data_IF_647121707204
#
_entry.id   IF_647121707204
#
_cell.length_a   1.000
_cell.length_b   1.000
_cell.length_c   1.000
_cell.angle_alpha   90.00
_cell.angle_beta   90.00
_cell.angle_gamma   90.00
#
_symmetry.space_group_name_H-M   'P 1'
#
loop_
_entity.id
_entity.type
_entity.pdbx_description
1 polymer ?
#
# COMPACT_ATOMS: atom_id res chain seq x y z
N UNK A 1 47.42 49.25 -8.07
CA UNK A 1 49.12 49.33 -7.98
C UNK A 1 49.42 48.12 -8.49
N UNK A 2 50.09 47.37 -9.60
CA UNK A 2 50.90 47.63 -10.22
C UNK A 2 51.07 46.68 -11.46
N UNK A 3 50.06 46.69 -12.68
CA UNK A 3 50.75 46.58 -13.80
C UNK A 3 52.22 46.04 -14.08
N UNK A 4 52.69 44.89 -14.58
CA UNK A 4 51.83 44.72 -16.23
C UNK A 4 53.33 43.62 -16.93
N UNK A 5 52.72 43.04 -17.79
CA UNK A 5 54.18 42.15 -18.60
C UNK A 5 53.15 41.50 -20.14
N UNK A 6 53.44 42.65 -21.18
CA UNK A 6 53.32 42.35 -22.03
C UNK A 6 53.90 41.18 -23.20
N UNK A 7 53.28 40.27 -24.56
CA UNK A 7 53.48 40.06 -25.75
C UNK A 7 54.97 39.86 -25.95
N UNK A 8 55.09 39.32 -27.51
CA UNK A 8 54.44 38.35 -28.05
C UNK A 8 55.18 37.48 -29.22
N UNK A 9 55.11 36.44 -29.90
CA UNK A 9 55.81 36.61 -31.13
C UNK A 9 55.06 35.90 -32.51
N UNK A 10 54.56 36.35 -33.37
CA UNK A 10 53.84 35.63 -34.23
C UNK A 10 54.90 34.77 -35.18
N UNK A 11 54.90 33.81 -36.30
CA UNK A 11 54.13 34.22 -38.05
C UNK A 11 54.78 32.83 -38.48
N UNK A 12 54.04 32.20 -39.45
CA UNK A 12 54.10 32.09 -40.66
C UNK A 12 54.25 30.55 -41.56
N UNK A 13 52.87 30.69 -42.41
CA UNK A 13 53.47 29.41 -43.51
C UNK A 13 54.42 28.13 -43.22
N UNK A 14 53.54 26.94 -43.77
CA UNK A 14 52.95 26.79 -44.94
C UNK A 14 53.31 25.81 -46.16
N UNK A 15 52.73 24.79 -46.68
CA UNK A 15 53.20 24.48 -47.95
C UNK A 15 52.01 22.63 -47.92
N UNK A 16 50.92 22.53 -48.82
CA UNK A 16 50.05 21.65 -48.76
C UNK A 16 51.14 20.81 -49.55
N UNK A 17 50.25 19.50 -49.43
CA UNK A 17 50.24 18.50 -50.66
C UNK A 17 49.38 17.54 -50.28
N UNK A 18 48.26 17.01 -51.33
CA UNK A 18 47.56 16.06 -51.57
C UNK A 18 46.06 15.33 -50.59
N UNK A 19 45.23 15.82 -50.64
CA UNK A 19 43.99 15.07 -50.59
C UNK A 19 43.83 14.15 -51.40
N UNK A 20 43.50 12.81 -50.86
CA UNK A 20 42.65 12.13 -51.82
C UNK A 20 41.18 11.61 -50.74
N UNK A 21 40.13 11.68 -50.71
CA UNK A 21 38.75 11.81 -50.15
C UNK A 21 38.50 10.18 -49.63
N UNK A 22 37.73 10.05 -48.29
CA UNK A 22 37.23 8.56 -48.74
C UNK A 22 35.82 8.85 -48.02
N UNK A 23 35.67 8.86 -48.56
CA UNK A 23 33.62 7.90 -48.78
C UNK A 23 32.58 8.41 -47.84
N UNK A 24 31.54 8.82 -47.44
CA UNK A 24 30.57 8.93 -46.99
C UNK A 24 30.29 7.86 -46.27
N UNK A 25 30.11 7.63 -44.59
CA UNK A 25 28.89 6.82 -43.84
C UNK A 25 29.45 6.63 -42.32
N UNK A 26 29.36 7.13 -41.55
CA UNK A 26 28.69 6.74 -40.50
C UNK A 26 27.96 7.73 -39.60
N UNK A 27 27.27 8.19 -39.62
CA UNK A 27 26.19 9.31 -38.77
C UNK A 27 26.43 8.24 -37.21
N UNK A 28 27.23 9.09 -36.05
CA UNK A 28 26.86 8.14 -34.71
C UNK A 28 25.31 8.87 -34.48
N UNK A 29 24.53 7.49 -34.62
CA UNK A 29 23.09 7.55 -33.99
C UNK A 29 23.50 7.67 -32.52
N UNK A 30 23.41 8.77 -32.44
CA UNK A 30 22.94 9.20 -30.42
C UNK A 30 22.43 7.98 -30.34
N UNK A 31 22.69 7.61 -29.37
CA UNK A 31 22.22 5.98 -28.12
C UNK A 31 21.47 7.19 -27.06
N UNK A 32 20.49 7.65 -28.07
CA UNK A 32 19.07 7.75 -27.20
C UNK A 32 19.45 6.47 -25.75
N UNK A 33 19.60 7.00 -24.59
CA UNK A 33 19.30 6.47 -23.64
C UNK A 33 17.60 5.80 -23.38
N UNK A 34 17.89 4.30 -23.30
CA UNK A 34 16.30 3.59 -23.09
C UNK A 34 15.76 4.25 -22.57
N UNK A 35 14.24 5.17 -23.03
CA UNK A 35 13.52 6.06 -22.00
C UNK A 35 13.16 4.81 -20.96
N UNK A 36 13.40 5.28 -19.93
CA UNK A 36 13.01 4.54 -18.82
C UNK A 36 11.28 3.82 -18.84
N UNK A 37 10.84 2.53 -18.57
CA UNK A 37 10.02 1.62 -18.71
C UNK A 37 9.31 2.51 -18.50
N UNK A 38 8.08 2.77 -19.34
CA UNK A 38 6.73 3.25 -18.29
C UNK A 38 6.60 2.75 -17.08
N UNK A 39 6.50 3.54 -16.33
CA UNK A 39 5.62 3.34 -14.83
C UNK A 39 4.43 2.57 -15.39
N UNK A 40 3.96 1.31 -15.67
CA UNK A 40 2.83 0.70 -15.51
C UNK A 40 1.69 1.47 -14.06
N UNK A 41 0.53 1.98 -14.51
CA UNK A 41 0.14 2.86 -13.28
C UNK A 41 -0.63 0.71 -13.18
N UNK A 42 -0.41 0.74 -11.65
CA UNK A 42 -1.17 -0.71 -10.91
C UNK A 42 -2.90 -0.70 -10.78
N UNK A 43 -3.00 0.63 -11.21
CA UNK A 43 -4.98 0.93 -10.71
C UNK A 43 -4.61 1.37 -12.23
N UNK A 44 -6.24 1.58 -12.68
CA UNK A 44 -6.60 1.86 -13.90
C UNK A 44 -7.31 3.15 -12.89
N UNK A 45 -7.50 3.39 -12.08
CA UNK A 45 -8.10 5.09 -11.40
C UNK A 45 -7.17 5.97 -10.67
N UNK A 46 -7.50 7.06 -11.54
CA UNK A 46 -6.84 8.31 -11.00
C UNK A 46 -6.71 8.35 -9.09
N UNK A 47 -5.92 8.43 -8.59
CA UNK A 47 -5.06 8.63 -7.22
C UNK A 47 -6.27 9.58 -6.24
N UNK A 48 -6.44 9.19 -4.98
CA UNK A 48 -7.03 10.03 -4.32
C UNK A 48 -5.83 11.12 -3.64
N UNK A 49 -5.79 12.38 -4.07
CA UNK A 49 -5.30 13.39 -3.36
C UNK A 49 -5.26 13.96 -2.28
N UNK A 50 -4.02 13.79 -1.46
CA UNK A 50 -4.16 14.11 0.06
C UNK A 50 -3.85 15.79 0.14
N UNK A 51 -3.94 16.13 1.06
CA UNK A 51 -3.90 18.12 1.69
C UNK A 51 -2.31 17.88 1.64
N UNK A 52 -1.60 17.05 2.25
CA UNK A 52 0.09 16.97 2.15
C UNK A 52 0.71 15.83 1.98
N UNK A 53 2.01 15.56 1.97
CA UNK A 53 2.63 14.54 1.66
C UNK A 53 2.50 13.38 2.94
N UNK A 54 2.40 11.87 2.68
CA UNK A 54 2.95 11.03 3.99
C UNK A 54 4.18 11.26 4.35
N UNK A 55 3.92 11.29 5.70
CA UNK A 55 5.28 11.86 6.64
C UNK A 55 6.23 10.66 7.52
N UNK A 56 5.47 9.48 7.15
CA UNK A 56 6.28 7.78 7.81
C UNK A 56 5.88 7.04 6.32
N UNK A 57 5.22 7.17 5.51
CA UNK A 57 5.23 6.44 4.01
C UNK A 57 5.74 7.09 3.14
N UNK A 58 5.14 8.55 3.02
CA UNK A 58 5.68 9.33 1.80
C UNK A 58 7.00 8.85 1.20
N UNK A 59 8.11 8.63 1.60
CA UNK A 59 9.28 8.58 0.74
C UNK A 59 9.14 7.13 0.28
N UNK A 60 8.35 6.14 1.03
CA UNK A 60 8.39 4.52 0.70
C UNK A 60 7.31 4.34 -0.57
N UNK A 61 6.74 5.13 -0.66
CA UNK A 61 5.32 5.58 -1.99
C UNK A 61 6.01 6.15 -2.81
N UNK A 62 5.96 5.99 -3.87
CA UNK A 62 6.20 6.80 -5.21
C UNK A 62 6.09 8.37 -4.95
N UNK A 63 6.66 8.98 -4.82
CA UNK A 63 6.11 10.72 -4.86
C UNK A 63 4.69 10.77 -5.30
N UNK A 64 4.62 10.41 -6.78
CA UNK A 64 3.05 10.50 -6.69
C UNK A 64 1.81 9.55 -5.68
N UNK A 65 2.16 8.69 -5.08
CA UNK A 65 1.54 8.21 -4.20
C UNK A 65 1.37 8.53 -2.73
N UNK A 66 2.84 9.61 -2.51
CA UNK A 66 3.06 10.02 -1.50
C UNK A 66 2.15 11.38 -1.55
N UNK A 67 1.37 11.66 -2.37
CA UNK A 67 1.09 12.76 -2.47
C UNK A 67 -0.71 12.41 -2.52
N UNK A 68 -0.85 11.22 -3.40
CA UNK A 68 -2.45 10.93 -3.58
C UNK A 68 -2.47 9.20 -3.06
N UNK A 69 -3.42 8.78 -2.64
CA UNK A 69 -3.67 7.48 -2.21
C UNK A 69 -4.83 6.16 -2.76
N UNK A 70 -4.49 5.06 -3.29
CA UNK A 70 -5.96 4.14 -3.55
C UNK A 70 -5.80 3.10 -2.44
N UNK A 71 -6.89 2.42 -1.97
CA UNK A 71 -7.28 1.58 -1.26
C UNK A 71 -7.18 -0.07 -2.13
N UNK A 72 -6.28 -0.02 -3.32
CA UNK A 72 -6.35 -0.89 -4.45
C UNK A 72 -5.41 -2.20 -3.46
N UNK A 73 -5.45 -3.34 -3.81
CA UNK A 73 -4.40 -4.36 -3.57
C UNK A 73 -3.19 -4.18 -3.24
N UNK A 74 -2.54 -3.52 -4.27
CA UNK A 74 -1.15 -2.56 -4.41
C UNK A 74 -0.49 -1.65 -3.05
N UNK A 75 -1.79 -1.04 -2.75
CA UNK A 75 -1.38 -0.07 -1.72
C UNK A 75 -1.88 -0.99 -0.21
N UNK A 76 -2.45 -1.82 -0.02
CA UNK A 76 -2.77 -2.58 1.27
C UNK A 76 -1.44 -3.26 1.13
N UNK A 77 -1.11 -3.77 0.36
CA UNK A 77 0.78 -5.00 0.37
C UNK A 77 1.59 -4.35 0.18
N UNK A 78 1.61 -2.80 -0.38
CA UNK A 78 2.66 -1.78 0.95
C UNK A 78 2.91 -1.42 1.87
N UNK A 79 1.35 -1.04 2.01
CA UNK A 79 1.23 -0.18 3.54
C UNK A 79 0.96 -1.71 5.08
N UNK A 80 1.43 -3.16 4.70
CA UNK A 80 1.52 -3.89 5.55
C UNK A 80 2.49 -4.56 5.45
N UNK A 81 3.22 -5.09 4.31
CA UNK A 81 4.16 -5.99 3.98
C UNK A 81 5.29 -5.34 3.28
N UNK A 82 5.32 -3.77 2.77
CA UNK A 82 6.28 -3.67 2.28
C UNK A 82 6.90 -3.98 1.23
N UNK A 83 5.78 -4.50 0.12
CA UNK A 83 6.11 -4.97 -0.56
C UNK A 83 4.83 -4.68 -1.68
N UNK A 84 5.72 -4.76 -3.59
CA UNK A 84 4.83 -4.15 -4.26
C UNK A 84 3.94 -5.54 -4.84
N UNK A 85 2.79 -5.53 -5.42
CA UNK A 85 2.05 -6.83 -6.08
C UNK A 85 2.78 -7.89 -6.70
N UNK A 86 3.39 -7.37 -7.73
CA UNK A 86 4.53 -7.83 -8.66
C UNK A 86 5.14 -8.72 -7.71
N UNK A 87 6.17 -8.46 -6.83
CA UNK A 87 6.55 -8.92 -5.83
C UNK A 87 6.79 -9.44 -4.81
N UNK A 88 5.55 -9.18 -4.26
CA UNK A 88 4.36 -10.77 -3.79
C UNK A 88 3.83 -11.81 -4.63
N UNK A 89 3.47 -11.86 -5.95
CA UNK A 89 3.20 -12.47 -6.69
C UNK A 89 4.48 -13.49 -7.16
N UNK A 90 5.62 -13.04 -7.50
CA UNK A 90 7.28 -13.65 -7.50
C UNK A 90 6.82 -14.91 -6.52
N UNK A 91 6.97 -14.13 -5.59
CA UNK A 91 7.02 -14.74 -4.10
C UNK A 91 6.22 -16.00 -4.41
N UNK A 92 4.77 -15.58 -3.78
CA UNK A 92 3.22 -16.26 -3.38
C UNK A 92 3.17 -17.11 -5.02
N UNK A 93 2.92 -16.91 -5.46
CA UNK A 93 2.43 -16.86 -7.29
C UNK A 93 3.34 -16.88 -8.64
N UNK A 94 4.39 -17.97 -8.73
CA UNK A 94 5.12 -17.46 -9.73
C UNK A 94 4.13 -17.51 -10.93
N UNK A 95 3.28 -18.75 -11.61
CA UNK A 95 2.85 -18.85 -12.46
C UNK A 95 2.03 -17.35 -13.06
N UNK A 96 0.99 -17.44 -11.53
CA UNK A 96 0.44 -15.87 -11.88
C UNK A 96 0.89 -14.58 -11.95
N UNK A 97 2.31 -14.13 -11.91
CA UNK A 97 3.22 -13.51 -12.18
C UNK A 97 3.24 -13.73 -13.95
N UNK A 98 3.72 -14.53 -13.82
CA UNK A 98 4.07 -15.07 -15.58
C UNK A 98 2.97 -14.68 -16.45
N UNK A 99 1.49 -14.77 -15.77
CA UNK A 99 0.24 -14.69 -16.58
C UNK A 99 -0.26 -13.03 -16.81
N UNK A 100 -0.21 -12.22 -15.87
CA UNK A 100 0.28 -10.61 -15.52
C UNK A 100 0.82 -10.15 -16.36
N UNK A 101 2.75 -10.68 -16.78
CA UNK A 101 3.44 -10.42 -17.39
C UNK A 101 3.33 -10.51 -19.05
N UNK A 102 2.42 -11.55 -19.17
CA UNK A 102 2.08 -11.87 -20.23
C UNK A 102 0.85 -11.26 -21.23
N UNK A 103 -0.05 -10.61 -20.01
CA UNK A 103 -1.36 -9.68 -20.38
C UNK A 103 -0.46 -8.19 -20.41
N UNK A 104 -0.02 -7.89 -19.68
CA UNK A 104 0.68 -6.57 -19.67
C UNK A 104 1.61 -6.53 -21.35
N UNK A 105 2.64 -7.23 -21.37
CA UNK A 105 3.41 -7.56 -22.77
C UNK A 105 2.26 -7.50 -24.19
N UNK A 106 1.17 -8.51 -23.89
CA UNK A 106 -0.23 -8.05 -24.91
C UNK A 106 -0.88 -6.92 -25.22
N UNK A 107 -0.87 -6.17 -24.00
CA UNK A 107 -1.90 -4.98 -23.73
C UNK A 107 -0.86 -3.81 -24.36
N UNK A 108 0.73 -3.65 -24.18
CA UNK A 108 1.39 -2.54 -24.76
C UNK A 108 1.24 -2.19 -26.09
N UNK A 109 0.91 -3.43 -26.58
CA UNK A 109 0.69 -3.02 -28.05
C UNK A 109 1.80 -3.30 -28.55
N UNK A 110 3.31 -3.47 -27.93
CA UNK A 110 4.31 -3.15 -28.49
C UNK A 110 4.97 -4.21 -29.81
N UNK A 111 3.71 -5.45 -29.62
CA UNK A 111 4.33 -6.95 -30.43
C UNK A 111 2.85 -7.15 -30.19
N UNK A 112 2.58 -7.43 -31.52
CA UNK A 112 1.38 -8.51 -31.78
C UNK A 112 1.33 -10.18 -31.20
N UNK A 113 1.32 -10.63 -30.33
CA UNK A 113 1.00 -11.67 -29.72
C UNK A 113 0.63 -13.08 -30.92
N UNK A 114 1.99 -13.83 -31.18
CA UNK A 114 1.37 -15.18 -32.12
C UNK A 114 -0.01 -16.10 -31.81
N UNK A 115 -0.31 -16.61 -32.71
CA UNK A 115 -1.37 -17.27 -32.62
C UNK A 115 -1.40 -18.24 -31.49
N UNK A 116 -0.16 -18.70 -31.22
CA UNK A 116 -0.26 -19.70 -30.07
C UNK A 116 -0.31 -19.32 -28.50
N UNK A 117 0.36 -17.54 -28.81
CA UNK A 117 0.30 -17.02 -27.45
C UNK A 117 -0.92 -16.47 -26.67
N UNK A 118 -1.85 -16.35 -28.43
CA UNK A 118 -3.17 -16.02 -27.89
C UNK A 118 -4.04 -16.73 -27.42
N UNK A 119 -4.25 -17.93 -28.19
CA UNK A 119 -4.69 -18.95 -27.60
C UNK A 119 -4.49 -19.59 -26.19
N UNK A 120 -3.35 -19.47 -25.84
CA UNK A 120 -2.74 -20.01 -24.45
C UNK A 120 -2.77 -18.60 -23.29
N UNK A 121 -3.02 -17.34 -23.52
CA UNK A 121 -3.64 -16.63 -22.52
C UNK A 121 -5.18 -16.65 -23.02
N UNK A 122 -6.18 -16.82 -23.64
CA UNK A 122 -7.02 -17.24 -23.52
C UNK A 122 -7.42 -18.37 -22.81
N UNK A 123 -7.21 -18.68 -23.11
CA UNK A 123 -7.20 -20.57 -22.19
C UNK A 123 -6.79 -20.22 -20.37
N UNK A 124 -6.05 -19.51 -20.38
CA UNK A 124 -4.94 -18.69 -18.89
C UNK A 124 -6.29 -18.10 -18.52
N UNK A 125 -7.18 -17.42 -19.02
CA UNK A 125 -8.14 -15.95 -18.73
C UNK A 125 -9.13 -16.29 -18.48
N UNK A 126 -9.54 -17.43 -18.72
CA UNK A 126 -11.29 -17.91 -18.38
C UNK A 126 -12.09 -17.40 -17.08
N UNK A 127 -11.59 -16.18 -16.64
CA UNK A 127 -12.31 -15.19 -15.57
C UNK A 127 -12.21 -13.95 -16.00
N UNK A 128 -11.60 -13.52 -16.89
CA UNK A 128 -11.90 -11.59 -17.65
C UNK A 128 -12.63 -11.44 -18.84
N UNK A 129 -13.32 -10.34 -19.30
CA UNK A 129 -14.42 -9.99 -20.01
C UNK A 129 -13.53 -10.71 -21.11
N UNK A 130 -14.04 -11.52 -21.86
CA UNK A 130 -13.18 -12.18 -22.93
C UNK A 130 -13.12 -12.00 -24.27
N UNK A 131 -14.05 -10.60 -24.74
CA UNK A 131 -14.20 -9.44 -25.67
C UNK A 131 -13.32 -8.51 -25.61
N UNK A 132 -12.70 -8.12 -24.64
CA UNK A 132 -11.80 -7.28 -24.47
C UNK A 132 -10.62 -7.81 -24.35
N UNK A 133 -10.21 -8.87 -23.87
CA UNK A 133 -8.62 -9.44 -23.75
C UNK A 133 -8.58 -9.96 -25.30
N UNK A 134 -9.63 -10.79 -26.12
CA UNK A 134 -9.72 -11.02 -27.02
C UNK A 134 -9.34 -9.79 -28.53
N UNK A 135 -10.15 -8.55 -28.10
CA UNK A 135 -9.42 -7.25 -28.98
C UNK A 135 -8.76 -6.93 -28.47
N UNK A 136 -7.72 -6.54 -27.50
CA UNK A 136 -6.40 -6.46 -27.25
C UNK A 136 -5.37 -7.31 -28.24
N UNK A 137 -5.15 -8.39 -27.52
CA UNK A 137 -5.10 -9.53 -28.02
C UNK A 137 -4.71 -9.51 -29.82
N UNK A 138 -5.85 -9.44 -30.70
CA UNK A 138 -5.94 -9.11 -31.64
C UNK A 138 -5.49 -7.78 -32.54
N UNK A 139 -4.70 -6.69 -31.55
CA UNK A 139 -4.41 -5.36 -31.73
C UNK A 139 -5.62 -4.46 -32.19
N UNK A 140 -6.38 -4.36 -31.47
CA UNK A 140 -8.00 -3.86 -31.91
C UNK A 140 -7.92 -2.98 -30.47
N UNK A 141 -8.39 -1.93 -30.38
CA UNK A 141 -9.14 -1.63 -29.49
C UNK A 141 -10.02 -1.72 -28.33
N UNK A 142 -9.88 -2.04 -26.91
CA UNK A 142 -10.70 -3.02 -26.17
C UNK A 142 -11.74 -2.32 -26.11
N UNK A 143 -12.96 -3.07 -26.21
CA UNK A 143 -14.27 -2.03 -25.55
C UNK A 143 -13.78 -1.50 -23.82
N UNK A 144 -14.67 -0.09 -24.18
CA UNK A 144 -14.30 0.62 -22.33
C UNK A 144 -14.36 -0.43 -21.47
N UNK A 145 -13.78 -0.74 -20.94
CA UNK A 145 -13.77 -1.68 -19.81
C UNK A 145 -14.89 -1.34 -18.78
N UNK A 146 -15.98 -1.99 -18.46
CA UNK A 146 -16.49 -1.41 -17.38
C UNK A 146 -16.51 -0.87 -16.21
N UNK A 147 -16.42 0.13 -15.34
CA UNK A 147 -15.86 0.25 -14.10
C UNK A 147 -15.89 -0.32 -13.02
N UNK A 148 -15.19 -1.12 -12.99
CA UNK A 148 -14.63 -2.03 -11.79
C UNK A 148 -13.48 -1.63 -10.88
N UNK A 149 -13.78 -1.45 -9.87
CA UNK A 149 -12.60 -1.40 -9.02
C UNK A 149 -11.12 -2.40 -9.06
N UNK A 150 -10.02 -2.10 -8.56
CA UNK A 150 -8.88 -3.13 -8.48
C UNK A 150 -9.47 -4.51 -7.76
N UNK A 151 -9.98 -4.38 -6.49
CA UNK A 151 -10.62 -5.41 -5.75
C UNK A 151 -11.88 -6.28 -5.96
N UNK A 152 -12.66 -5.66 -7.58
CA UNK A 152 -14.24 -6.23 -8.07
C UNK A 152 -13.10 -7.43 -8.77
N UNK A 153 -11.80 -6.70 -9.63
CA UNK A 153 -11.38 -7.62 -10.66
C UNK A 153 -10.16 -8.32 -9.54
N UNK A 154 -10.05 -8.36 -8.43
CA UNK A 154 -9.32 -9.74 -7.59
C UNK A 154 -10.48 -10.40 -6.98
N UNK A 155 -12.02 -10.24 -7.18
CA UNK A 155 -12.68 -10.79 -6.64
C UNK A 155 -13.48 -11.61 -7.80
N UNK A 156 -13.39 -11.54 -9.02
CA UNK A 156 -13.89 -11.86 -10.21
C UNK A 156 -12.22 -13.11 -10.79
N UNK A 157 -11.28 -12.63 -10.12
CA UNK A 157 -10.55 -13.67 -10.52
C UNK A 157 -10.25 -14.74 -9.66
N UNK A 158 -11.01 -15.09 -8.39
CA UNK A 158 -11.05 -16.03 -7.15
C UNK A 158 -11.43 -17.35 -7.91
N UNK A 159 -10.74 -18.41 -7.17
CA UNK A 159 -10.86 -19.87 -7.57
C UNK A 159 -12.53 -20.23 -7.20
N UNK A 160 -12.97 -21.14 -7.23
CA UNK A 160 -14.16 -22.42 -6.80
C UNK A 160 -13.46 -22.37 -5.28
N UNK A 161 -12.40 -22.91 -5.37
CA UNK A 161 -11.00 -23.56 -3.68
C UNK A 161 -11.12 -22.07 -2.85
N UNK A 162 -11.44 -21.42 -3.14
CA UNK A 162 -11.45 -20.25 -2.30
C UNK A 162 -12.34 -20.22 -0.92
N UNK A 163 -12.03 -19.92 0.50
CA UNK A 163 -12.56 -20.12 1.58
C UNK A 163 -13.64 -19.05 1.62
N UNK A 164 -14.49 -19.65 1.76
CA UNK A 164 -16.05 -18.91 1.69
C UNK A 164 -15.17 -17.34 2.32
N UNK A 165 -14.90 -17.34 3.58
CA UNK A 165 -14.45 -15.98 4.66
C UNK A 165 -13.74 -14.97 3.83
N UNK A 166 -12.54 -15.61 2.59
CA UNK A 166 -11.68 -14.87 1.76
C UNK A 166 -12.32 -13.95 1.07
N UNK A 167 -13.46 -15.30 0.32
CA UNK A 167 -14.32 -14.26 -0.92
C UNK A 167 -15.37 -13.21 0.00
N UNK A 168 -15.70 -13.32 0.93
CA UNK A 168 -16.95 -12.47 1.99
C UNK A 168 -16.12 -10.96 1.84
N UNK A 169 -14.89 -10.85 2.46
CA UNK A 169 -13.94 -10.60 3.06
C UNK A 169 -13.88 -9.74 1.60
N UNK A 170 -13.01 -9.96 0.46
CA UNK A 170 -12.93 -9.58 -1.01
C UNK A 170 -14.85 -8.95 -1.35
N UNK A 171 -15.02 -9.42 -1.25
CA UNK A 171 -16.62 -9.06 -1.65
C UNK A 171 -16.78 -7.82 -1.19
N UNK A 172 -16.86 -7.97 -0.04
CA UNK A 172 -16.79 -6.00 1.19
C UNK A 172 -15.96 -5.18 0.65
N UNK A 173 -14.42 -5.59 0.18
CA UNK A 173 -13.33 -4.62 0.18
C UNK A 173 -13.77 -4.14 -1.43
N UNK A 174 -14.00 -5.09 -2.50
CA UNK A 174 -14.85 -4.58 -3.65
C UNK A 174 -16.56 -3.40 -3.63
N UNK A 175 -16.62 -3.81 -2.88
CA UNK A 175 -18.05 -3.07 -2.40
C UNK A 175 -17.69 -1.41 -2.19
N UNK A 176 -16.99 -1.30 -0.97
CA UNK A 176 -16.19 -0.47 -0.97
C UNK A 176 -15.70 0.57 -2.07
N UNK A 177 -14.50 -0.31 -2.49
CA UNK A 177 -13.53 0.41 -3.75
C UNK A 177 -14.57 0.97 -4.81
N UNK A 178 -15.84 -0.02 -5.01
CA UNK A 178 -16.87 0.61 -6.16
C UNK A 178 -17.83 1.55 -5.54
N UNK A 179 -17.95 2.47 -3.98
CA UNK A 179 -18.41 3.26 -3.90
C UNK A 179 -17.40 4.70 -3.57
N UNK A 180 -15.73 4.30 -3.18
CA UNK A 180 -15.08 4.77 -3.23
C UNK A 180 -14.67 5.44 -4.80
N UNK A 181 -14.62 4.73 -5.80
CA UNK A 181 -14.56 4.93 -7.31
C UNK A 181 -16.23 6.12 -7.33
N UNK A 182 -16.90 5.82 -7.43
CA UNK A 182 -17.93 6.57 -7.89
C UNK A 182 -18.06 7.73 -6.96
N UNK A 183 -17.59 8.07 -5.78
CA UNK A 183 -17.65 8.89 -4.38
C UNK A 183 -16.29 10.14 -5.61
N UNK A 184 -15.70 9.15 -5.85
CA UNK A 184 -13.93 10.41 -6.44
C UNK A 184 -14.91 10.98 -8.18
N UNK A 185 -15.46 10.11 -8.61
CA UNK A 185 -16.18 10.45 -9.76
C UNK A 185 -17.19 12.23 -9.63
N UNK A 186 -17.82 11.58 -8.72
CA UNK A 186 -18.76 13.14 -8.28
C UNK A 186 -17.84 14.06 -7.87
N UNK A 187 -16.77 14.05 -6.88
CA UNK A 187 -15.61 15.26 -6.18
C UNK A 187 -15.03 15.75 -7.81
N UNK A 188 -14.77 14.74 -8.94
CA UNK A 188 -13.79 15.45 -10.13
C UNK A 188 -15.11 16.13 -10.82
N UNK A 189 -16.33 16.13 -10.39
CA UNK A 189 -17.56 16.65 -11.40
C UNK A 189 -17.66 18.08 -10.89
N UNK A 190 -17.07 18.13 -9.63
CA UNK A 190 -17.30 19.27 -9.23
C UNK A 190 -18.92 19.42 -7.84
N UNK A 191 -19.26 17.89 -7.80
CA UNK A 191 -20.43 17.35 -6.83
C UNK A 191 -19.97 17.51 -5.63
N UNK A 192 -19.66 18.55 -5.10
CA UNK A 192 -19.20 18.34 -3.49
C UNK A 192 -20.36 17.65 -2.93
N UNK A 193 -21.56 18.10 -2.40
CA UNK A 193 -22.50 17.93 -1.72
C UNK A 193 -23.09 16.43 -1.97
N UNK A 194 -23.27 15.75 -3.32
CA UNK A 194 -23.75 14.66 -3.59
C UNK A 194 -22.64 13.15 -2.75
N UNK A 195 -21.19 13.87 -3.04
CA UNK A 195 -19.93 13.07 -2.68
C UNK A 195 -20.75 13.19 -1.33
N UNK A 196 -20.69 14.23 -0.49
CA UNK A 196 -20.33 14.04 1.32
C UNK A 196 -21.94 13.68 1.26
N UNK A 197 -23.20 13.48 0.81
CA UNK A 197 -24.26 12.98 1.32
C UNK A 197 -24.22 11.32 0.90
N UNK A 198 -23.89 11.24 0.01
CA UNK A 198 -23.41 9.46 -0.40
C UNK A 198 -22.25 9.11 0.40
N UNK A 199 -21.20 9.50 0.44
CA UNK A 199 -20.58 8.97 1.76
C UNK A 199 -21.42 8.81 3.22
N UNK A 200 -22.30 9.94 3.67
CA UNK A 200 -23.54 9.67 4.99
C UNK A 200 -24.42 8.68 4.65
N UNK A 201 -24.57 8.52 3.65
CA UNK A 201 -25.53 7.65 3.40
C UNK A 201 -24.99 5.85 3.65
N UNK A 202 -23.66 6.03 2.98
CA UNK A 202 -22.56 4.81 3.38
C UNK A 202 -21.96 3.95 4.42
N UNK A 203 -21.73 5.18 5.99
CA UNK A 203 -21.14 5.74 6.44
C UNK A 203 -21.73 5.83 7.89
N UNK A 204 -23.33 5.92 7.89
CA UNK A 204 -24.44 6.01 8.86
C UNK A 204 -23.91 7.26 9.60
N UNK A 205 -23.45 7.17 11.15
CA UNK A 205 -23.42 7.63 11.75
C UNK A 205 -21.68 7.84 11.88
N UNK A 206 -20.88 7.42 10.87
CA UNK A 206 -19.21 7.70 10.97
C UNK A 206 -18.97 8.90 10.49
N UNK A 207 -20.07 10.26 9.84
CA UNK A 207 -19.05 10.95 9.68
C UNK A 207 -19.28 12.21 10.79
N UNK A 208 -20.14 11.66 11.65
CA UNK A 208 -20.33 12.94 12.64
C UNK A 208 -19.14 12.35 13.66
N UNK A 209 -18.71 11.13 13.89
CA UNK A 209 -17.54 10.81 14.62
C UNK A 209 -16.53 11.32 13.98
N UNK A 210 -16.10 11.35 12.90
CA UNK A 210 -14.93 12.37 12.23
C UNK A 210 -14.75 13.71 12.20
N UNK A 211 -16.04 13.87 12.62
CA UNK A 211 -16.48 14.86 12.43
C UNK A 211 -15.85 16.10 13.42
N UNK A 212 -15.97 15.37 14.98
CA UNK A 212 -15.70 15.78 15.96
C UNK A 212 -14.16 15.61 15.93
N UNK A 213 -12.98 15.13 15.21
CA UNK A 213 -11.32 15.03 15.24
C UNK A 213 -11.65 16.55 14.23
N UNK A 214 -11.95 16.66 13.08
CA UNK A 214 -12.05 17.37 12.26
C UNK A 214 -13.00 18.00 11.54
N UNK A 215 -14.05 19.00 11.60
CA UNK A 215 -14.79 19.49 10.48
C UNK A 215 -14.27 19.43 8.91
N UNK A 216 -12.72 19.95 8.81
CA UNK A 216 -12.48 19.61 7.56
C UNK A 216 -12.28 18.20 6.95
N UNK A 217 -12.31 17.42 7.42
CA UNK A 217 -12.49 15.79 6.78
C UNK A 217 -13.79 15.34 6.61
N UNK A 218 -14.58 16.12 6.56
CA UNK A 218 -15.98 16.02 5.79
C UNK A 218 -15.95 16.83 4.69
N UNK A 219 -15.19 17.68 4.24
CA UNK A 219 -14.88 18.53 2.51
C UNK A 219 -13.78 17.31 1.85
N UNK A 220 -13.37 16.48 2.70
CA UNK A 220 -12.68 15.04 1.78
C UNK A 220 -13.19 13.65 2.02
N UNK A 221 -14.43 13.55 1.38
CA UNK A 221 -15.41 11.90 1.38
C UNK A 221 -14.51 10.98 0.95
N UNK A 222 -13.43 11.26 0.21
CA UNK A 222 -12.80 10.35 -0.63
C UNK A 222 -11.79 9.97 0.50
N UNK A 223 -11.22 10.79 1.18
CA UNK A 223 -10.07 10.04 2.41
C UNK A 223 -11.09 8.85 3.21
N UNK A 224 -12.20 10.21 3.48
CA UNK A 224 -13.25 8.76 4.94
C UNK A 224 -13.65 7.69 4.54
N UNK A 225 -13.89 7.58 3.05
CA UNK A 225 -14.28 6.73 2.62
C UNK A 225 -13.03 5.12 2.60
N UNK A 226 -11.80 5.59 2.26
CA UNK A 226 -10.85 5.05 2.35
C UNK A 226 -10.34 4.28 3.76
N UNK A 227 -10.47 5.13 4.83
CA UNK A 227 -10.30 5.35 5.97
C UNK A 227 -11.52 4.30 6.66
N UNK A 228 -12.50 4.73 6.52
CA UNK A 228 -13.77 3.54 7.14
C UNK A 228 -13.47 2.09 6.29
N UNK A 229 -13.31 1.63 5.68
CA UNK A 229 -13.30 0.24 4.29
C UNK A 229 -12.35 -0.10 5.52
N UNK A 230 -11.15 0.67 5.50
CA UNK A 230 -9.95 -0.32 6.07
C UNK A 230 -10.37 -0.59 7.42
N UNK A 231 -11.11 0.14 8.56
CA UNK A 231 -11.16 -0.14 10.11
C UNK A 231 -12.29 -1.34 9.48
N UNK A 232 -13.54 -1.02 8.91
CA UNK A 232 -14.22 -2.15 8.27
C UNK A 232 -14.19 -3.61 8.50
N UNK A 233 -12.94 -3.52 7.07
CA UNK A 233 -12.02 -4.73 6.85
C UNK A 233 -11.33 -4.74 7.63
N UNK A 234 -10.75 -4.40 8.41
CA UNK A 234 -9.99 -5.09 9.89
C UNK A 234 -10.67 -5.15 11.00
N UNK A 235 -11.84 -5.00 11.31
CA UNK A 235 -12.44 -5.07 13.02
C UNK A 235 -13.73 -6.56 11.84
N UNK A 236 -13.79 -6.52 10.57
CA UNK A 236 -14.28 -8.04 10.49
C UNK A 236 -13.10 -8.78 10.45
N UNK A 237 -11.98 -8.71 10.25
CA UNK A 237 -11.08 -9.86 9.87
C UNK A 237 -10.31 -9.93 11.34
N UNK A 238 -10.42 -9.18 12.35
CA UNK A 238 -10.07 -9.53 13.44
C UNK A 238 -11.23 -10.11 14.40
N UNK A 239 -12.33 -10.47 14.22
CA UNK A 239 -13.80 -10.41 15.00
C UNK A 239 -13.36 -12.27 14.43
N UNK A 240 -13.13 -12.54 12.89
CA UNK A 240 -13.26 -13.83 12.69
C UNK A 240 -11.57 -14.46 13.01
N UNK A 241 -10.69 -13.71 13.92
CA UNK A 241 -9.59 -14.39 14.41
C UNK A 241 -10.23 -14.39 15.70
N UNK A 242 -10.63 -13.93 16.16
CA UNK A 242 -11.07 -13.80 17.97
C UNK A 242 -12.26 -14.22 18.62
N UNK A 243 -13.16 -14.84 17.36
CA UNK A 243 -14.73 -15.51 17.82
C UNK A 243 -14.44 -17.02 17.73
N UNK A 244 -13.54 -17.93 17.15
CA UNK A 244 -13.84 -19.37 16.60
C UNK A 244 -14.76 -20.19 17.71
N UNK A 245 -15.17 -19.47 18.96
CA UNK A 245 -15.58 -20.86 19.87
C UNK A 245 -16.79 -20.29 20.70
N UNK A 246 -16.93 -19.07 21.20
CA UNK A 246 -17.69 -18.73 22.60
C UNK A 246 -18.50 -17.55 22.45
N UNK A 247 -19.83 -17.78 23.04
CA UNK A 247 -20.91 -17.40 23.79
C UNK A 247 -20.40 -16.30 24.90
N UNK A 248 -19.57 -15.68 24.30
CA UNK A 248 -18.45 -14.59 25.27
C UNK A 248 -18.89 -13.08 24.88
N UNK A 249 -19.56 -12.47 25.74
CA UNK A 249 -20.32 -11.08 25.70
C UNK A 249 -19.03 -10.30 24.94
N UNK A 250 -19.54 -9.27 23.90
CA UNK A 250 -18.64 -8.61 23.38
C UNK A 250 -17.21 -8.00 23.85
N UNK A 251 -16.49 -9.10 23.84
CA UNK A 251 -15.09 -8.85 23.94
C UNK A 251 -14.50 -7.64 23.53
N UNK A 252 -13.50 -6.86 24.17
CA UNK A 252 -12.98 -5.55 23.12
C UNK A 252 -12.21 -6.63 22.37
N UNK A 253 -11.80 -5.70 20.81
CA UNK A 253 -10.68 -6.21 20.15
C UNK A 253 -9.42 -6.31 20.69
N UNK A 254 -8.85 -7.59 20.62
CA UNK A 254 -7.48 -7.68 20.68
C UNK A 254 -6.21 -7.12 20.08
N UNK A 255 -6.61 -5.91 18.98
CA UNK A 255 -5.82 -4.94 18.53
C UNK A 255 -6.18 -3.65 18.90
N UNK A 256 -7.01 -3.40 19.64
CA UNK A 256 -7.49 -1.76 20.40
C UNK A 256 -6.44 -1.27 21.28
N UNK A 257 -5.57 -1.72 22.05
CA UNK A 257 -4.49 -1.24 22.52
C UNK A 257 -3.01 -0.59 21.44
N UNK A 258 -2.82 -1.02 20.56
CA UNK A 258 -2.08 -0.43 19.59
C UNK A 258 -2.50 1.06 19.01
N UNK A 259 -4.03 1.26 19.44
CA UNK A 259 -4.34 2.38 19.14
C UNK A 259 -4.29 3.56 19.87
N UNK A 260 -3.84 3.05 21.60
CA UNK A 260 -3.63 3.82 22.58
C UNK A 260 -2.84 5.25 22.62
N UNK A 261 -3.35 6.36 22.77
CA UNK A 261 -2.65 7.63 22.63
C UNK A 261 -1.08 7.95 23.41
N UNK A 262 -0.78 6.99 23.76
CA UNK A 262 0.56 6.90 24.82
C UNK A 262 2.08 6.40 23.91
N UNK A 263 1.70 5.75 22.89
CA UNK A 263 2.60 5.40 21.64
C UNK A 263 1.77 5.35 20.73
N UNK A 264 2.90 5.26 19.28
CA UNK A 264 2.23 4.86 18.12
C UNK A 264 2.09 3.21 17.68
N UNK A 265 1.51 3.14 17.18
CA UNK A 265 1.04 1.45 17.01
C UNK A 265 2.21 0.25 16.68
N UNK A 266 3.66 0.95 16.07
CA UNK A 266 4.69 0.31 15.85
C UNK A 266 5.18 0.47 17.52
N UNK A 267 4.80 1.22 18.21
CA UNK A 267 6.14 1.73 19.28
C UNK A 267 5.32 0.45 20.24
N UNK A 268 3.75 0.30 20.17
CA UNK A 268 3.15 -0.64 21.17
C UNK A 268 3.54 -2.11 20.83
N UNK A 269 3.40 -2.54 19.23
CA UNK A 269 3.86 -3.87 19.39
C UNK A 269 5.48 -3.79 19.71
N UNK A 270 6.50 -3.06 19.14
CA UNK A 270 7.26 -2.94 19.85
C UNK A 270 7.80 -3.16 21.56
N UNK A 271 6.96 -2.49 22.35
CA UNK A 271 6.53 -2.90 23.79
C UNK A 271 6.41 -4.16 24.05
N UNK A 272 5.22 -5.26 23.31
CA UNK A 272 5.18 -6.11 23.45
C UNK A 272 5.92 -7.12 22.99
N UNK A 273 6.83 -6.67 21.98
CA UNK A 273 8.05 -7.60 22.06
C UNK A 273 9.00 -7.55 22.85
N UNK A 274 9.13 -6.67 23.70
CA UNK A 274 10.15 -6.01 24.77
C UNK A 274 9.60 -7.21 25.75
N UNK A 275 8.01 -6.93 25.70
CA UNK A 275 7.82 -8.04 27.25
C UNK A 275 7.87 -9.72 26.86
N UNK A 276 7.41 -9.69 25.47
CA UNK A 276 8.12 -11.02 25.06
C UNK A 276 9.41 -11.32 25.10
N UNK A 277 9.90 -10.57 25.15
CA UNK A 277 11.87 -10.69 25.10
C UNK A 277 12.06 -10.56 26.98
N UNK A 278 11.49 -10.55 27.86
CA UNK A 278 11.23 -10.49 29.17
C UNK A 278 12.58 -9.43 29.10
N UNK A 279 12.66 -8.08 28.76
CA UNK A 279 13.59 -6.97 28.03
C UNK A 279 13.01 -5.71 28.79
N UNK A 280 13.37 -4.80 29.88
CA UNK A 280 12.65 -3.61 30.71
C UNK A 280 12.93 -2.69 29.85
N UNK A 281 13.46 -2.79 28.47
CA UNK A 281 13.77 -1.42 27.90
C UNK A 281 14.63 -1.72 26.48
N UNK A 282 14.27 -1.08 25.24
CA UNK A 282 14.59 -1.12 24.10
C UNK A 282 16.12 -1.23 24.10
N UNK A 283 16.48 -0.39 24.93
CA UNK A 283 18.21 -1.30 25.21
C UNK A 283 18.81 -2.35 25.36
N UNK A 284 17.70 -3.31 26.32
CA UNK A 284 18.06 -4.33 26.53
C UNK A 284 17.62 -5.13 25.87
N UNK A 285 15.99 -5.03 24.96
CA UNK A 285 16.37 -5.75 23.88
C UNK A 285 16.84 -5.71 22.71
N UNK A 286 17.60 -4.50 22.21
CA UNK A 286 18.97 -4.57 21.57
C UNK A 286 19.88 -5.33 21.65
N UNK A 287 20.55 -5.27 23.01
CA UNK A 287 21.32 -6.35 23.74
C UNK A 287 21.26 -7.94 23.66
N UNK A 288 19.92 -8.20 23.64
CA UNK A 288 19.59 -9.14 23.50
C UNK A 288 19.51 -9.94 22.25
N UNK A 289 19.13 -8.94 20.99
CA UNK A 289 18.80 -9.37 19.64
C UNK A 289 20.48 -9.36 19.18
N UNK A 290 21.43 -8.24 19.81
CA UNK A 290 22.95 -8.69 19.59
C UNK A 290 23.25 -10.21 19.98
N UNK A 291 22.82 -10.87 20.98
CA UNK A 291 23.60 -11.76 21.56
C UNK A 291 22.82 -12.99 20.77
N UNK A 292 21.38 -12.81 19.96
CA UNK A 292 21.11 -14.11 18.98
C UNK A 292 21.42 -14.15 18.05
N UNK A 293 22.56 -12.78 17.63
CA UNK A 293 23.10 -12.59 16.28
C UNK A 293 21.37 -12.25 15.11
N UNK A 294 21.19 -11.41 15.67
CA UNK A 294 19.65 -10.73 14.75
C UNK A 294 20.26 -10.09 13.89
N UNK A 295 20.25 -9.67 12.66
CA UNK A 295 20.73 -8.64 11.87
C UNK A 295 19.68 -8.34 10.76
N UNK A 296 19.30 -7.15 10.55
CA UNK A 296 18.71 -6.63 9.27
C UNK A 296 19.93 -6.03 8.59
N UNK A 297 20.01 -6.14 6.77
CA UNK A 297 20.92 -5.90 6.35
C UNK A 297 22.08 -5.94 6.47
N UNK A 298 22.89 -7.15 7.10
CA UNK A 298 24.19 -7.27 7.94
C UNK A 298 24.13 -6.78 8.75
N UNK A 299 23.49 -5.79 9.16
CA UNK A 299 23.76 -4.58 10.35
C UNK A 299 22.96 -5.36 11.58
N UNK A 300 23.58 -5.12 12.87
CA UNK A 300 22.90 -5.48 14.01
C UNK A 300 21.58 -4.48 14.25
N UNK A 301 20.69 -5.05 14.46
CA UNK A 301 19.66 -4.01 15.09
C UNK A 301 20.19 -3.70 16.24
N UNK A 302 19.82 -2.34 16.41
CA UNK A 302 20.72 -1.65 17.06
C UNK A 302 19.51 -0.51 17.90
N UNK A 303 19.69 -0.27 18.91
CA UNK A 303 18.63 0.62 20.25
C UNK A 303 18.00 1.69 19.15
N UNK A 304 19.16 2.38 18.58
CA UNK A 304 18.88 3.68 18.07
C UNK A 304 18.08 3.75 16.91
N UNK A 305 17.85 2.35 16.05
CA UNK A 305 17.28 1.66 15.04
C UNK A 305 15.96 1.33 15.59
N UNK A 306 15.68 0.72 16.73
CA UNK A 306 14.33 0.25 17.94
C UNK A 306 13.24 1.70 17.82
N UNK A 307 14.35 2.68 18.15
CA UNK A 307 13.92 3.90 18.99
C UNK A 307 13.09 4.56 17.97
N UNK A 308 13.91 4.63 16.31
CA UNK A 308 13.58 4.96 15.15
C UNK A 308 11.67 4.31 14.89
N UNK A 309 12.17 3.71 14.86
CA UNK A 309 10.64 2.40 14.45
C UNK A 309 9.34 2.74 15.44
N UNK A 310 10.09 2.49 16.63
CA UNK A 310 9.11 2.64 17.57
C UNK A 310 8.06 4.46 17.53
N UNK A 311 8.66 5.18 17.38
CA UNK A 311 8.33 6.45 17.47
C UNK A 311 7.69 6.76 15.99
N UNK A 312 7.68 5.98 14.74
CA UNK A 312 7.29 6.09 13.70
C UNK A 312 7.26 7.40 13.00
N UNK A 313 8.50 8.54 13.40
CA UNK A 313 8.20 9.89 12.65
C UNK A 313 8.69 10.41 11.43
N UNK A 314 9.60 9.80 10.81
CA UNK A 314 10.17 9.39 9.78
C UNK A 314 10.46 8.30 9.18
N UNK A 315 10.42 7.71 9.86
CA UNK A 315 10.37 5.87 9.48
C UNK A 315 9.82 4.82 9.82
N UNK A 316 9.25 4.02 8.68
CA UNK A 316 8.22 2.69 9.26
C UNK A 316 9.29 1.50 9.11
N UNK A 317 9.13 0.86 9.93
CA UNK A 317 9.93 -0.42 10.35
C UNK A 317 9.54 -1.53 8.98
N UNK A 318 10.52 -1.91 8.14
CA UNK A 318 10.16 -2.49 6.83
C UNK A 318 9.51 -4.00 7.54
N UNK A 319 9.18 -4.69 6.58
CA UNK A 319 8.57 -5.92 6.93
C UNK A 319 9.28 -7.33 7.19
N UNK A 320 10.79 -7.37 6.44
CA UNK A 320 12.23 -7.62 6.44
C UNK A 320 13.00 -8.11 8.01
N UNK A 321 12.41 -6.70 8.61
CA UNK A 321 12.68 -6.27 9.91
C UNK A 321 12.27 -6.96 11.44
N UNK A 322 10.97 -7.42 10.43
CA UNK A 322 10.36 -7.86 11.63
C UNK A 322 10.66 -9.12 12.38
N UNK A 323 10.99 -10.20 11.33
CA UNK A 323 11.32 -11.27 11.35
C UNK A 323 13.01 -11.39 12.50
N UNK A 324 14.13 -10.64 12.27
CA UNK A 324 15.08 -10.22 12.94
C UNK A 324 14.66 -9.87 14.66
N UNK A 325 13.64 -9.06 14.21
CA UNK A 325 13.49 -8.36 15.97
C UNK A 325 12.79 -9.31 16.72
N UNK A 326 11.97 -10.41 16.11
CA UNK A 326 11.29 -11.40 17.06
C UNK A 326 12.18 -12.87 16.87
N UNK A 327 13.00 -13.11 16.52
CA UNK A 327 14.92 -13.41 17.63
C UNK A 327 14.74 -13.49 19.15
N UNK A 328 14.53 -12.14 19.06
CA UNK A 328 14.32 -12.05 20.77
C UNK A 328 13.33 -12.82 21.75
N UNK A 329 12.59 -12.90 20.88
CA UNK A 329 11.11 -13.46 21.78
C UNK A 329 11.41 -15.22 21.90
N UNK A 330 11.35 -15.47 23.69
CA UNK A 330 11.94 -17.29 23.70
C UNK A 330 10.46 -17.84 23.09
N UNK A 331 9.24 -17.29 23.29
CA UNK A 331 8.28 -18.88 22.70
C UNK A 331 7.89 -18.28 21.44
N UNK A 332 8.25 -19.44 20.31
CA UNK A 332 7.93 -19.46 19.07
C UNK A 332 6.44 -19.05 18.84
N UNK A 333 5.35 -19.51 19.78
CA UNK A 333 3.76 -19.19 19.28
C UNK A 333 3.52 -17.74 19.52
N UNK A 334 4.32 -17.47 20.42
CA UNK A 334 4.27 -15.87 20.68
C UNK A 334 4.75 -15.15 19.79
N UNK A 335 5.89 -15.40 19.05
CA UNK A 335 6.57 -14.70 18.26
C UNK A 335 5.29 -14.65 16.49
N UNK A 336 5.07 -15.52 16.70
CA UNK A 336 4.04 -15.83 15.33
C UNK A 336 2.78 -15.16 15.47
N UNK A 337 2.53 -15.13 16.63
CA UNK A 337 1.00 -13.89 17.17
C UNK A 337 1.59 -12.43 17.25
N UNK A 338 3.06 -12.20 17.66
CA UNK A 338 3.42 -10.90 17.10
C UNK A 338 4.09 -11.03 15.86
N UNK A 339 4.01 -11.83 14.80
CA UNK A 339 3.93 -11.40 13.90
C UNK A 339 3.08 -11.27 12.73
N UNK A 340 1.74 -11.12 12.98
CA UNK A 340 0.63 -11.16 12.38
C UNK A 340 -0.21 -9.58 13.46
N UNK A 341 0.14 -9.19 14.73
CA UNK A 341 0.18 -7.99 15.31
C UNK A 341 1.22 -6.81 14.54
N UNK A 342 2.03 -7.26 14.19
CA UNK A 342 3.18 -6.43 13.61
C UNK A 342 2.22 -5.68 12.46
N UNK A 343 1.53 -6.77 10.91
CA UNK A 343 1.27 -6.58 9.92
C UNK A 343 0.06 -5.32 10.14
N UNK A 344 -0.61 -5.93 11.50
CA UNK A 344 -1.85 -4.85 12.20
C UNK A 344 -0.77 -3.02 12.60
N UNK A 345 -0.25 -3.55 13.69
CA UNK A 345 0.21 -2.30 14.06
C UNK A 345 1.24 -1.17 12.46
N UNK A 346 1.53 -2.26 11.38
CA UNK A 346 1.73 -1.30 10.44
C UNK A 346 0.61 -0.38 9.38
N UNK A 347 -0.37 -1.74 9.32
CA UNK A 347 -1.52 -0.78 8.88
C UNK A 347 -2.31 0.42 9.55
N UNK A 348 -1.80 0.56 10.95
CA UNK A 348 -2.82 1.47 12.02
C UNK A 348 -1.70 2.28 11.74
N UNK A 349 -0.47 2.27 11.55
CA UNK A 349 0.49 3.27 11.67
C UNK A 349 -0.12 4.14 10.09
N UNK A 350 -0.25 2.90 9.01
CA UNK A 350 -0.06 4.04 7.96
C UNK A 350 -2.07 4.63 7.78
N UNK A 351 -3.16 4.23 8.67
CA UNK A 351 -4.04 5.30 8.76
C UNK A 351 -3.64 6.31 9.37
N UNK A 352 -3.14 6.28 10.47
CA UNK A 352 -2.72 7.21 11.24
C UNK A 352 -2.07 8.47 10.50
N UNK A 353 -1.23 8.09 9.53
CA UNK A 353 -0.43 8.84 8.53
C UNK A 353 -1.45 9.42 7.36
N UNK A 354 -2.54 8.43 6.99
CA UNK A 354 -3.32 8.82 5.69
C UNK A 354 -4.35 9.71 6.32
N UNK A 355 -4.89 9.54 7.48
CA UNK A 355 -5.90 10.59 8.35
C UNK A 355 -5.07 11.97 8.64
N UNK A 356 -3.49 12.12 9.00
CA UNK A 356 -2.99 13.25 9.21
C UNK A 356 -2.61 13.75 7.29
N UNK A 357 -2.50 13.13 6.91
CA UNK A 357 -1.92 13.76 5.47
C UNK A 357 -3.21 14.25 4.96
N UNK A 358 -4.50 13.69 4.94
CA UNK A 358 -5.67 13.91 4.13
C UNK A 358 -6.55 14.54 4.79
N UNK A 359 -6.36 15.37 5.84
CA UNK A 359 -7.20 16.32 6.45
C UNK A 359 -6.71 17.96 6.01
N UNK A 360 -7.21 18.89 5.42
CA UNK A 360 -6.99 20.23 4.77
C UNK A 360 -6.93 20.90 6.02
N UNK A 361 -5.65 22.01 5.58
CA UNK A 361 -5.30 23.02 6.77
C UNK A 361 -4.19 22.69 7.80
N UNK A 362 -4.51 22.57 9.35
CA UNK A 362 -3.32 21.92 9.53
C UNK A 362 -3.76 20.78 10.36
N UNK A 363 -2.43 20.03 10.40
CA UNK A 363 -2.46 18.74 10.81
C UNK A 363 -2.89 18.50 12.51
N UNK A 364 -3.86 17.43 12.37
CA UNK A 364 -4.37 17.41 13.73
C UNK A 364 -2.81 16.44 14.77
N UNK A 365 -2.75 16.99 15.94
CA UNK A 365 -1.41 15.51 16.80
C UNK A 365 -1.82 14.54 16.27
N UNK A 366 -1.06 13.66 16.51
CA UNK A 366 -1.08 12.56 16.29
C UNK A 366 -1.49 11.52 17.08
N UNK A 367 -1.94 11.96 18.42
CA UNK A 367 -2.54 11.35 19.28
C UNK A 367 -3.90 11.50 19.54
N UNK A 368 -4.92 12.67 19.05
CA UNK A 368 -6.14 13.09 18.32
C UNK A 368 -6.31 12.02 17.97
N UNK A 369 -5.36 12.12 15.89
CA UNK A 369 -5.90 10.77 15.53
C UNK A 369 -5.86 9.77 15.71
N UNK A 370 -4.84 9.16 16.87
CA UNK A 370 -5.10 7.65 17.10
C UNK A 370 -6.03 7.23 17.83
N UNK A 371 -6.62 8.00 19.19
CA UNK A 371 -8.05 8.22 19.69
C UNK A 371 -9.16 8.08 18.73
N UNK A 372 -8.96 8.77 18.01
CA UNK A 372 -10.20 8.90 17.09
C UNK A 372 -10.66 7.58 16.28
N UNK A 373 -9.33 7.02 15.71
CA UNK A 373 -9.29 5.92 15.17
C UNK A 373 -9.60 5.06 16.01
N UNK A 374 -9.14 4.95 16.95
CA UNK A 374 -9.66 4.05 18.34
C UNK A 374 -11.19 3.57 18.43
N UNK A 375 -11.56 4.98 18.83
CA UNK A 375 -12.85 4.87 18.93
C UNK A 375 -13.82 4.38 17.53
N UNK A 376 -13.24 5.11 16.66
CA UNK A 376 -14.39 4.38 15.64
C UNK A 376 -13.72 3.18 15.30
N UNK A 377 -13.03 2.87 15.74
CA UNK A 377 -12.34 0.79 15.29
C UNK A 377 -13.58 0.21 16.34
N UNK A 378 -13.10 1.06 17.49
CA UNK A 378 -14.13 -0.05 18.64
C UNK A 378 -15.84 0.21 18.28
N UNK A 379 -16.03 1.19 17.56
CA UNK A 379 -17.56 1.44 17.21
C UNK A 379 -17.99 -0.05 16.28
N UNK A 380 -16.73 -0.07 15.55
CA UNK A 380 -17.10 -0.52 13.82
C UNK A 380 -16.86 -2.30 14.07
N UNK A 381 -16.25 -2.46 15.17
CA UNK A 381 -15.44 -3.59 15.95
C UNK A 381 -17.07 -4.08 16.40
N UNK A 382 -17.44 -3.95 17.50
CA UNK A 382 -19.08 -3.63 18.32
C UNK A 382 -20.07 -4.48 17.26
N UNK A 383 -20.36 -3.32 16.17
CA UNK A 383 -21.16 -3.62 15.30
C UNK A 383 -20.94 -4.92 14.25
N UNK A 384 -19.12 -5.38 13.68
CA UNK A 384 -19.39 -6.14 13.13
C UNK A 384 -19.55 -7.70 13.66
N UNK A 385 -18.79 -7.16 15.58
CA UNK A 385 -19.11 -8.88 16.36
C UNK A 385 -20.66 -9.15 16.38
N UNK A 386 -21.44 -7.66 16.48
CA UNK A 386 -23.03 -8.00 17.19
C UNK A 386 -23.52 -8.79 16.01
N UNK A 387 -23.14 -8.27 14.31
CA UNK A 387 -23.14 -9.24 13.21
C UNK A 387 -22.56 -10.36 13.08
N UNK A 388 -22.00 -10.65 13.94
CA UNK A 388 -20.82 -12.03 13.36
C UNK A 388 -21.79 -13.11 13.08
N UNK A 389 -22.05 -14.09 12.19
CA UNK A 389 -22.76 -15.43 12.17
C UNK A 389 -22.79 -16.38 13.19
N UNK A 390 -23.32 -16.41 13.90
CA UNK A 390 -23.49 -17.36 14.94
C UNK A 390 -23.82 -18.81 14.47
N UNK A 391 -23.15 -19.99 14.88
CA UNK A 391 -23.06 -20.87 14.35
C UNK A 391 -24.91 -21.55 14.71
N UNK A 392 -25.24 -22.52 13.42
CA UNK A 392 -26.72 -22.77 13.62
C UNK A 392 -26.32 -24.02 14.43
N UNK A 393 -27.36 -23.72 16.17
CA UNK A 393 -27.27 -24.74 16.91
C UNK A 393 -26.58 -24.33 18.10
N UNK A 394 -26.76 -23.04 18.69
CA UNK A 394 -26.73 -22.57 19.89
C UNK A 394 -27.78 -22.44 20.63
N UNK A 395 -29.01 -22.76 20.21
CA UNK A 395 -30.30 -22.03 21.21
C UNK A 395 -30.76 -22.91 21.87
#
# INVERSE_FOLDING_TARGET
MTSSSSLPTAEADGTGKHRPAPSPAKAAAGKEAPAQPAKIPLSAYAPVLLARPMSVFGAKFEVHLSASCTLNPGTALQAVMDTSLLTFLRTENPAQLQNLKTLIYAGTGKHQPSETTRKRIQQDLKLLDAEAVVAVLNGREPPPAPPHSDWRAVLMGMGEGESHFVRDLTTNLASWDDQALHIRALVRAGQQDQAQARTAALMGTGPLAWEALNPRLLQAPQVLVLLESCLQTLARLMCAVDMPSLDLPARESNITELLDPGRRPLGHWLYDVQQASECTSLSALAQRLLSVGARHHDRAVSHDLLKKWSSSKNVVMPQTAAKPVLRGVRIRARADRLQDRFYVARLLTFLCDLTCSGIPGEAPAWADIQAQLKDRYSQVYRLEAANWPRAPGAA
#
